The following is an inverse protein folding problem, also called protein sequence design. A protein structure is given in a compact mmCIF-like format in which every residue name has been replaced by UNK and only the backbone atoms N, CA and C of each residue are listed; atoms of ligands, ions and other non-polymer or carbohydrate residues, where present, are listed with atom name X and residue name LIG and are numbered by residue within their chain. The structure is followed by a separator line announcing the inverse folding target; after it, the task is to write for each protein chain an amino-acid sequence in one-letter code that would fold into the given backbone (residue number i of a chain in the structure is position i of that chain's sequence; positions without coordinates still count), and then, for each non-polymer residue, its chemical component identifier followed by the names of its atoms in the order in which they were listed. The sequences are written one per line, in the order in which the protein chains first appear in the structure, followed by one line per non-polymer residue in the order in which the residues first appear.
data_IF_403330904633
#
_entry.id   IF_403330904633
#
_cell.length_a   1.000
_cell.length_b   1.000
_cell.length_c   1.000
_cell.angle_alpha   90.00
_cell.angle_beta   90.00
_cell.angle_gamma   90.00
#
_symmetry.space_group_name_H-M   'P 1'
#
loop_
_entity.id
_entity.type
_entity.pdbx_description
1 polymer ?
#
# COMPACT_ATOMS: atom_id res chain seq x y z
N UNK A 1 -37.41 -78.83 -17.25
CA UNK A 1 -37.80 -78.02 -15.52
C UNK A 1 -35.69 -77.53 -14.99
N UNK A 2 -35.14 -76.45 -15.29
CA UNK A 2 -34.48 -75.77 -14.79
C UNK A 2 -33.25 -75.68 -15.34
N UNK A 3 -33.00 -74.69 -16.56
CA UNK A 3 -31.40 -74.88 -16.38
C UNK A 3 -31.17 -73.75 -15.42
N UNK A 4 -30.05 -73.91 -14.99
CA UNK A 4 -29.09 -73.18 -13.92
C UNK A 4 -27.86 -72.31 -14.56
N UNK A 5 -28.55 -70.89 -14.57
CA UNK A 5 -27.16 -70.11 -15.18
C UNK A 5 -26.17 -69.59 -14.00
N UNK A 6 -25.21 -69.68 -14.39
CA UNK A 6 -24.05 -68.87 -13.69
C UNK A 6 -23.85 -67.59 -13.45
N UNK A 7 -23.94 -67.26 -12.65
CA UNK A 7 -23.32 -65.55 -12.61
C UNK A 7 -22.47 -65.40 -11.89
N UNK A 8 -21.14 -64.64 -13.13
CA UNK A 8 -19.77 -64.26 -12.71
C UNK A 8 -19.71 -63.05 -11.78
N UNK A 9 -19.56 -63.07 -10.22
CA UNK A 9 -19.58 -62.44 -9.64
C UNK A 9 -18.29 -61.15 -10.57
N UNK A 10 -18.78 -60.16 -10.50
CA UNK A 10 -17.41 -58.75 -11.33
C UNK A 10 -17.14 -57.99 -10.16
N UNK A 11 -16.03 -58.72 -9.60
CA UNK A 11 -15.38 -57.51 -7.93
C UNK A 11 -14.74 -56.13 -8.63
N UNK A 12 -15.65 -55.39 -8.73
CA UNK A 12 -15.29 -53.84 -8.82
C UNK A 12 -14.20 -53.65 -7.43
N UNK A 13 -12.72 -53.20 -8.05
CA UNK A 13 -11.39 -53.08 -7.29
C UNK A 13 -11.93 -51.51 -7.28
N UNK A 14 -12.43 -50.76 -6.33
CA UNK A 14 -12.14 -49.32 -6.44
C UNK A 14 -10.86 -48.47 -6.19
N UNK A 15 -9.87 -49.21 -7.02
CA UNK A 15 -8.88 -47.92 -6.61
C UNK A 15 -9.07 -46.37 -6.69
N UNK A 16 -9.09 -46.06 -5.32
CA UNK A 16 -8.75 -44.46 -5.36
C UNK A 16 -7.39 -44.22 -5.34
N UNK A 17 -6.94 -44.10 -6.86
CA UNK A 17 -5.75 -43.59 -6.97
C UNK A 17 -5.61 -42.06 -6.74
N UNK A 18 -5.74 -41.61 -5.34
CA UNK A 18 -4.85 -40.45 -4.98
C UNK A 18 -4.25 -40.07 -5.80
N UNK A 19 -4.47 -39.38 -6.84
CA UNK A 19 -3.12 -38.35 -7.85
C UNK A 19 -3.13 -37.05 -6.90
N UNK A 20 -1.74 -37.66 -6.21
CA UNK A 20 -0.94 -36.60 -5.47
C UNK A 20 -0.20 -35.54 -6.69
N UNK A 21 -1.14 -34.70 -7.39
CA UNK A 21 -0.37 -33.61 -8.21
C UNK A 21 0.85 -33.12 -7.17
N UNK A 22 2.09 -33.58 -7.54
CA UNK A 22 3.22 -32.84 -7.10
C UNK A 22 2.95 -31.27 -7.83
N UNK A 23 2.16 -30.33 -6.65
CA UNK A 23 2.20 -29.17 -7.54
C UNK A 23 3.73 -28.88 -7.27
N UNK A 24 3.65 -28.25 -9.29
CA UNK A 24 5.25 -28.24 -9.21
C UNK A 24 5.46 -26.69 -8.47
N UNK A 25 6.72 -27.01 -7.69
CA UNK A 25 7.70 -25.97 -7.40
C UNK A 25 8.43 -25.05 -8.23
N UNK A 26 7.38 -23.70 -8.40
CA UNK A 26 8.05 -23.00 -9.60
C UNK A 26 6.76 -22.62 -9.83
N UNK A 27 7.12 -20.46 -9.34
CA UNK A 27 5.76 -19.39 -9.79
C UNK A 27 4.35 -19.38 -9.76
N UNK A 28 4.35 -19.67 -8.48
CA UNK A 28 3.01 -18.92 -7.70
C UNK A 28 3.06 -17.46 -7.59
N UNK A 29 3.86 -16.81 -8.14
CA UNK A 29 4.29 -15.40 -7.46
C UNK A 29 3.87 -14.27 -9.08
N UNK A 30 2.91 -13.73 -8.99
CA UNK A 30 3.55 -12.20 -10.10
C UNK A 30 3.56 -11.00 -9.63
N UNK A 31 4.12 -10.33 -10.92
CA UNK A 31 3.44 -8.40 -10.39
C UNK A 31 4.82 -8.03 -9.28
N UNK A 32 6.25 -9.05 -9.12
CA UNK A 32 7.04 -8.25 -7.96
C UNK A 32 7.59 -7.00 -8.10
N UNK A 33 7.27 -6.40 -7.58
CA UNK A 33 8.13 -5.01 -7.43
C UNK A 33 9.16 -4.93 -6.38
N UNK A 34 10.26 -3.88 -6.60
CA UNK A 34 11.31 -3.67 -5.28
C UNK A 34 11.29 -2.35 -5.69
N UNK A 35 11.47 -1.97 -4.25
CA UNK A 35 12.09 -0.34 -4.35
C UNK A 35 13.20 -0.35 -3.56
N UNK A 36 14.49 -0.14 -4.11
CA UNK A 36 15.65 -0.07 -2.76
C UNK A 36 16.32 1.57 -2.59
N UNK A 37 16.35 1.79 -1.46
CA UNK A 37 17.26 2.81 -1.14
C UNK A 37 18.50 2.61 -0.51
N UNK A 38 19.37 3.62 0.73
CA UNK A 38 20.33 3.62 0.86
C UNK A 38 21.04 2.53 2.17
N UNK A 39 19.67 2.17 2.70
CA UNK A 39 19.63 1.05 4.33
C UNK A 39 18.76 0.28 4.24
N UNK A 40 17.58 0.27 3.21
CA UNK A 40 16.11 -0.35 3.15
C UNK A 40 16.00 -1.11 1.80
N UNK A 41 14.98 -1.81 1.76
CA UNK A 41 14.07 -2.13 0.72
C UNK A 41 12.89 -2.59 0.80
N UNK A 42 11.66 -2.35 -0.03
CA UNK A 42 10.33 -3.10 -0.10
C UNK A 42 10.62 -4.12 -1.11
N UNK A 43 9.82 -5.02 -0.82
CA UNK A 43 9.40 -6.30 -1.81
C UNK A 43 8.13 -6.14 -1.31
N UNK A 44 7.17 -6.16 -2.75
CA UNK A 44 5.87 -6.35 -3.15
C UNK A 44 5.56 -7.56 -4.04
N UNK A 45 5.05 -8.48 -3.62
CA UNK A 45 4.37 -9.13 -5.09
C UNK A 45 2.64 -9.88 -4.69
N UNK A 46 2.13 -10.69 -5.33
CA UNK A 46 1.07 -11.02 -5.49
C UNK A 46 0.97 -12.34 -6.29
N UNK A 47 0.10 -13.15 -5.14
CA UNK A 47 -0.13 -14.73 -5.54
C UNK A 47 -0.94 -14.42 -6.92
N UNK A 48 -0.70 -15.38 -8.29
CA UNK A 48 -0.99 -15.19 -9.66
C UNK A 48 -2.53 -15.25 -9.50
N UNK A 49 -3.28 -16.10 -8.52
CA UNK A 49 -4.98 -16.04 -8.57
C UNK A 49 -5.57 -15.29 -7.27
N UNK A 50 -6.27 -14.25 -7.59
CA UNK A 50 -6.52 -12.89 -6.36
C UNK A 50 -7.51 -13.89 -5.67
N UNK A 51 -7.60 -15.21 -5.74
CA UNK A 51 -8.16 -15.98 -4.73
C UNK A 51 -7.38 -16.18 -3.71
N UNK A 52 -6.18 -16.69 -3.97
CA UNK A 52 -5.02 -17.26 -2.66
C UNK A 52 -4.54 -16.06 -2.07
N UNK A 53 -4.63 -16.45 -0.78
CA UNK A 53 -4.34 -15.17 0.15
C UNK A 53 -3.78 -16.57 1.03
N UNK A 54 -1.90 -15.91 1.60
CA UNK A 54 -1.15 -16.43 1.93
C UNK A 54 -0.37 -15.55 3.27
N UNK A 55 -0.06 -15.63 4.20
CA UNK A 55 0.60 -15.43 4.92
C UNK A 55 2.28 -14.85 4.30
N UNK A 56 2.54 -14.23 4.55
CA UNK A 56 4.16 -13.74 3.93
C UNK A 56 5.22 -13.43 4.47
N UNK A 57 6.27 -13.50 4.75
CA UNK A 57 7.68 -12.63 4.99
C UNK A 57 8.91 -12.91 3.53
N UNK A 58 9.87 -12.18 3.63
CA UNK A 58 10.87 -12.34 3.02
C UNK A 58 11.97 -12.93 3.69
N UNK A 59 12.52 -13.81 3.29
CA UNK A 59 14.16 -14.28 3.49
C UNK A 59 15.06 -13.64 3.17
N UNK A 60 16.19 -13.07 3.64
CA UNK A 60 17.37 -12.04 3.27
C UNK A 60 18.45 -12.46 3.72
N UNK A 61 19.50 -11.78 3.18
CA UNK A 61 21.20 -11.46 3.64
C UNK A 61 22.21 -11.50 2.80
N UNK A 62 23.54 -11.21 2.97
CA UNK A 62 24.54 -11.04 2.51
C UNK A 62 25.18 -12.10 1.15
N UNK A 63 25.04 -13.17 1.77
CA UNK A 63 25.32 -14.61 0.63
C UNK A 63 24.75 -15.48 0.19
N UNK A 64 23.85 -15.47 1.84
CA UNK A 64 22.75 -16.54 1.60
C UNK A 64 21.05 -15.84 2.36
N UNK A 65 19.78 -16.10 2.19
CA UNK A 65 19.10 -15.37 2.74
C UNK A 65 18.59 -16.35 4.24
N UNK A 66 19.49 -15.64 5.31
CA UNK A 66 19.54 -16.38 6.47
C UNK A 66 18.95 -15.34 7.61
N UNK A 67 18.37 -14.19 7.11
CA UNK A 67 17.85 -13.70 7.91
C UNK A 67 16.27 -13.62 7.46
N UNK A 68 14.85 -12.68 7.89
CA UNK A 68 13.77 -12.78 7.72
C UNK A 68 13.05 -11.65 8.10
N UNK A 69 11.72 -10.89 7.44
CA UNK A 69 11.03 -10.12 8.12
C UNK A 69 10.25 -10.46 9.07
N UNK A 70 9.33 -9.70 9.82
CA UNK A 70 8.03 -10.64 10.40
C UNK A 70 6.80 -11.32 9.88
N UNK A 71 6.58 -12.58 9.89
CA UNK A 71 5.48 -13.01 9.20
C UNK A 71 4.50 -11.75 8.98
N UNK A 72 3.76 -11.73 8.16
CA UNK A 72 2.48 -10.75 7.54
C UNK A 72 1.22 -11.00 8.50
N UNK A 73 0.74 -9.96 9.68
CA UNK A 73 0.06 -10.21 10.49
C UNK A 73 -1.11 -11.05 10.25
N UNK A 74 -1.70 -10.93 8.60
CA UNK A 74 -3.16 -11.76 8.27
C UNK A 74 -2.60 -12.08 6.92
N UNK A 75 -3.11 -13.07 6.54
CA UNK A 75 -2.98 -13.88 5.24
C UNK A 75 -3.58 -12.87 4.06
N UNK A 76 -3.06 -12.66 3.24
CA UNK A 76 -3.54 -11.59 2.02
C UNK A 76 -3.34 -12.02 0.97
N UNK A 77 -3.71 -10.96 0.01
CA UNK A 77 -3.68 -11.30 -1.36
C UNK A 77 -2.11 -10.45 -1.84
N UNK A 78 -2.20 -9.85 -1.64
CA UNK A 78 -0.86 -8.67 -1.94
C UNK A 78 0.00 -8.49 -0.53
N UNK A 79 1.01 -8.65 -0.89
CA UNK A 79 1.84 -8.86 0.37
C UNK A 79 3.06 -7.36 0.13
N UNK A 80 3.54 -7.46 0.97
CA UNK A 80 4.33 -5.72 1.33
C UNK A 80 4.92 -6.21 2.40
N UNK A 81 6.21 -6.17 2.08
CA UNK A 81 7.44 -6.24 3.25
C UNK A 81 8.76 -5.23 3.15
N UNK A 82 9.12 -4.59 3.95
CA UNK A 82 10.28 -3.83 4.27
C UNK A 82 11.76 -4.53 5.11
N UNK A 83 12.76 -4.05 4.34
CA UNK A 83 13.84 -4.83 4.78
C UNK A 83 14.21 -3.55 5.50
N UNK A 84 15.06 -3.17 6.80
CA UNK A 84 15.78 -2.10 7.07
C UNK A 84 17.23 -2.28 7.80
N UNK A 85 18.09 -1.34 8.11
CA UNK A 85 19.01 -1.65 8.59
C UNK A 85 20.04 -2.13 8.05
N UNK A 86 20.20 -2.46 6.90
CA UNK A 86 21.13 -3.00 5.81
C UNK A 86 22.36 -1.98 5.71
N UNK A 87 23.40 -2.63 5.24
CA UNK A 87 24.52 -1.80 4.53
C UNK A 87 24.76 -0.79 3.58
N UNK A 88 24.72 0.01 3.39
CA UNK A 88 24.93 0.98 2.08
C UNK A 88 26.29 0.41 1.49
N UNK A 89 26.32 0.42 0.27
CA UNK A 89 27.51 0.03 -0.76
C UNK A 89 27.10 -1.82 -0.59
N UNK A 90 26.45 -2.31 -0.14
CA UNK A 90 26.40 -3.68 0.07
C UNK A 90 25.61 -4.19 -1.08
N UNK A 91 25.43 -5.34 -1.40
CA UNK A 91 24.82 -6.51 -2.23
C UNK A 91 24.24 -7.17 -1.28
N UNK A 92 22.64 -7.98 -1.27
CA UNK A 92 21.71 -8.25 -0.51
C UNK A 92 20.87 -9.69 -1.34
N UNK A 93 21.16 -10.75 -1.20
CA UNK A 93 20.14 -11.99 -1.94
C UNK A 93 18.68 -11.65 -1.17
N UNK A 94 17.62 -12.14 -1.35
CA UNK A 94 16.58 -12.22 -0.71
C UNK A 94 15.73 -13.69 -1.64
N UNK A 95 14.38 -13.68 -1.23
CA UNK A 95 13.46 -14.76 -1.71
C UNK A 95 12.22 -14.38 -0.70
N UNK A 96 11.03 -14.41 -1.81
CA UNK A 96 9.53 -14.47 -1.22
C UNK A 96 9.31 -15.15 -0.69
N UNK A 97 8.36 -15.44 0.48
CA UNK A 97 7.76 -16.45 0.89
C UNK A 97 6.40 -16.02 1.39
N UNK A 98 5.72 -17.48 0.37
CA UNK A 98 4.14 -17.22 1.25
C UNK A 98 3.63 -18.76 1.70
N UNK A 99 3.43 -18.36 2.87
CA UNK A 99 2.96 -19.34 3.67
C UNK A 99 1.67 -19.78 3.64
N UNK A 100 0.62 -20.81 3.39
CA UNK A 100 -0.71 -21.14 3.45
C UNK A 100 -1.16 -20.79 4.93
N UNK A 101 -2.43 -20.09 5.09
CA UNK A 101 -2.81 -19.87 6.49
C UNK A 101 -3.38 -20.90 6.99
N UNK A 102 -3.52 -22.19 6.16
CA UNK A 102 -4.28 -23.76 7.15
C UNK A 102 -3.59 -24.67 7.16
N UNK A 103 -2.74 -24.81 5.79
CA UNK A 103 -1.29 -25.78 6.17
C UNK A 103 -0.19 -25.53 6.76
N UNK A 104 0.12 -24.64 6.52
CA UNK A 104 1.23 -23.92 6.63
C UNK A 104 2.50 -23.89 6.13
N UNK A 105 1.81 -24.96 5.30
CA UNK A 105 2.83 -24.96 3.86
C UNK A 105 3.86 -23.51 3.21
N UNK A 106 5.03 -23.77 3.20
CA UNK A 106 5.34 -22.84 2.25
C UNK A 106 6.12 -22.84 0.82
N UNK A 107 5.55 -21.88 0.39
CA UNK A 107 5.97 -21.37 -0.77
C UNK A 107 7.03 -20.28 -1.21
N UNK A 108 8.25 -21.17 -1.94
CA UNK A 108 9.39 -19.94 -1.91
C UNK A 108 9.74 -19.68 -3.45
N UNK A 109 9.92 -18.34 -3.46
CA UNK A 109 10.45 -17.96 -5.04
C UNK A 109 12.08 -18.23 -5.65
N UNK A 110 12.55 -18.00 -6.31
CA UNK A 110 13.86 -17.91 -7.20
C UNK A 110 14.58 -17.18 -5.87
N UNK A 111 16.22 -17.03 -5.66
CA UNK A 111 16.72 -16.37 -5.14
C UNK A 111 17.21 -15.26 -5.63
N UNK A 112 17.08 -13.83 -5.62
CA UNK A 112 17.15 -12.54 -6.37
C UNK A 112 18.21 -12.13 -5.56
N UNK A 113 18.95 -10.69 -6.40
CA UNK A 113 19.80 -9.79 -5.88
C UNK A 113 19.65 -8.77 -5.80
N UNK A 114 20.07 -7.87 -5.07
CA UNK A 114 20.04 -6.15 -5.13
C UNK A 114 21.08 -6.06 -4.45
N UNK A 115 20.96 -4.53 -4.64
CA UNK A 115 22.54 -3.56 -4.41
C UNK A 115 22.07 -2.05 -3.40
N UNK A 116 22.33 -1.86 -2.62
CA UNK A 116 22.42 -0.74 -1.92
C UNK A 116 23.37 0.27 -2.09
N UNK A 117 23.28 0.99 -3.41
CA UNK A 117 23.84 2.45 -3.76
C UNK A 117 24.16 3.28 -3.17
N UNK A 118 25.02 4.05 -2.43
CA UNK A 118 24.57 5.17 -2.14
C UNK A 118 23.98 6.13 -2.90
N UNK A 119 23.42 7.10 -2.80
CA UNK A 119 22.72 8.04 -3.44
C UNK A 119 23.98 9.58 -3.69
N UNK A 120 24.04 9.54 -4.59
CA UNK A 120 24.71 10.73 -5.09
C UNK A 120 23.99 12.35 -5.05
N UNK A 121 24.52 13.34 -4.83
CA UNK A 121 23.63 14.43 -4.67
C UNK A 121 22.20 14.80 -3.82
N UNK A 122 22.44 13.79 -2.62
CA UNK A 122 20.70 13.97 -2.13
C UNK A 122 21.78 14.81 -0.65
N UNK A 123 20.41 15.17 -0.19
CA UNK A 123 20.09 16.10 0.88
C UNK A 123 19.96 14.50 2.04
N UNK A 124 20.70 14.72 3.32
CA UNK A 124 20.39 14.20 4.45
C UNK A 124 19.96 14.45 5.77
N UNK A 125 18.73 14.25 6.03
CA UNK A 125 17.65 14.33 6.72
C UNK A 125 17.49 13.53 7.97
N UNK A 126 17.64 14.47 9.39
CA UNK A 126 18.39 15.30 9.93
C UNK A 126 19.67 15.23 9.01
N UNK A 127 20.52 16.30 9.71
CA UNK A 127 22.03 17.02 9.66
C UNK A 127 21.92 18.18 8.81
N UNK A 128 21.94 18.15 7.42
CA UNK A 128 21.94 19.46 6.21
C UNK A 128 20.74 20.18 6.64
N UNK A 129 19.46 19.52 6.68
CA UNK A 129 18.29 20.46 7.31
C UNK A 129 18.02 20.37 8.55
N UNK A 130 17.49 21.93 9.15
CA UNK A 130 16.83 22.05 10.14
C UNK A 130 15.32 21.94 9.88
N UNK A 131 14.83 21.41 11.12
CA UNK A 131 13.20 21.08 11.23
C UNK A 131 12.81 19.87 13.10
N UNK A 132 12.02 19.90 12.67
CA UNK A 132 10.93 19.56 11.67
C UNK A 132 9.92 21.17 12.28
N UNK A 133 9.30 21.51 11.14
CA UNK A 133 9.12 20.90 9.60
C UNK A 133 10.45 20.97 8.76
N UNK A 134 10.84 19.77 8.57
CA UNK A 134 11.96 20.06 7.41
C UNK A 134 11.02 20.46 6.03
N UNK A 135 11.62 21.66 5.63
CA UNK A 135 11.03 22.55 4.40
C UNK A 135 11.93 21.88 3.50
N UNK A 136 11.20 21.13 2.20
CA UNK A 136 12.34 20.66 0.91
C UNK A 136 12.25 21.62 -0.53
N UNK A 137 12.59 22.50 -0.24
CA UNK A 137 12.28 23.42 -1.50
C UNK A 137 13.44 23.82 -2.47
N UNK A 138 14.69 22.92 -2.56
CA UNK A 138 15.51 22.77 -3.63
C UNK A 138 15.01 22.03 -4.81
N UNK A 139 14.71 22.47 -5.81
CA UNK A 139 13.92 21.78 -6.59
C UNK A 139 15.20 20.70 -7.47
N UNK A 140 14.27 19.61 -8.07
CA UNK A 140 15.07 18.24 -8.33
C UNK A 140 15.73 17.55 -7.56
N UNK A 141 15.90 17.86 -5.93
CA UNK A 141 16.49 17.46 -4.95
C UNK A 141 15.88 15.90 -4.62
N UNK A 142 16.64 15.13 -4.22
CA UNK A 142 16.18 14.12 -3.36
C UNK A 142 16.58 14.27 -1.94
N UNK A 143 15.60 13.99 -0.82
CA UNK A 143 15.78 14.01 0.57
C UNK A 143 15.74 12.88 1.17
N UNK A 144 16.70 12.64 2.20
CA UNK A 144 16.94 11.13 2.10
C UNK A 144 17.18 10.81 3.50
N UNK A 145 16.19 10.61 4.21
CA UNK A 145 15.85 10.63 5.78
C UNK A 145 17.01 9.42 5.86
N UNK A 146 17.81 9.62 7.57
CA UNK A 146 18.53 8.45 7.96
C UNK A 146 18.55 7.86 9.24
N UNK A 147 17.20 8.81 10.09
CA UNK A 147 16.91 8.12 10.94
C UNK A 147 15.05 8.71 11.20
N UNK A 148 14.98 7.77 11.95
CA UNK A 148 13.53 8.01 12.89
C UNK A 148 13.29 9.35 13.00
N UNK A 149 11.77 10.22 12.86
CA UNK A 149 12.22 11.23 13.18
C UNK A 149 10.87 11.32 14.06
N UNK A 150 10.40 12.55 15.02
CA UNK A 150 9.36 12.84 15.56
C UNK A 150 9.11 13.93 15.98
N UNK A 151 7.67 14.59 15.38
CA UNK A 151 7.35 16.31 15.34
C UNK A 151 5.84 16.46 15.96
N UNK A 152 6.05 17.72 16.87
CA UNK A 152 4.99 18.06 17.48
C UNK A 152 4.09 18.03 16.30
N UNK A 153 4.55 18.70 15.26
CA UNK A 153 3.41 19.49 14.37
C UNK A 153 3.78 18.56 12.99
N UNK A 154 3.48 19.19 11.87
CA UNK A 154 4.20 18.68 10.56
C UNK A 154 5.49 18.19 10.68
N UNK A 155 5.85 16.85 10.25
CA UNK A 155 7.02 16.79 10.07
C UNK A 155 7.85 17.00 8.21
N UNK A 156 7.50 16.82 7.25
CA UNK A 156 8.19 17.22 6.09
C UNK A 156 7.08 18.57 5.20
N UNK A 157 7.58 19.46 5.05
CA UNK A 157 6.80 20.60 3.47
C UNK A 157 7.62 20.17 2.71
N UNK A 158 7.32 19.61 1.36
CA UNK A 158 7.77 19.86 0.18
C UNK A 158 7.53 20.95 -0.51
N UNK A 159 7.82 21.84 -0.97
CA UNK A 159 8.00 22.84 -1.88
C UNK A 159 8.82 23.45 -3.04
N UNK A 160 9.98 22.24 -3.27
CA UNK A 160 10.41 22.45 -4.68
C UNK A 160 9.48 21.76 -5.58
N UNK A 161 9.95 22.23 -6.65
CA UNK A 161 9.54 21.51 -7.92
C UNK A 161 10.54 19.94 -8.19
N UNK A 162 10.45 19.09 -8.44
CA UNK A 162 10.59 17.46 -8.93
C UNK A 162 11.24 16.86 -7.18
N UNK A 163 10.94 17.43 -6.32
CA UNK A 163 11.32 17.06 -5.28
C UNK A 163 11.28 15.41 -4.88
N UNK A 164 11.79 14.27 -4.22
CA UNK A 164 12.06 13.39 -4.28
C UNK A 164 12.18 13.20 -2.68
N UNK A 165 11.02 12.78 -1.76
CA UNK A 165 11.12 12.58 -0.71
C UNK A 165 11.48 10.65 -0.26
N UNK A 166 12.78 10.32 -0.11
CA UNK A 166 12.63 9.20 0.13
C UNK A 166 12.66 9.05 2.08
N UNK A 167 12.07 7.74 2.51
CA UNK A 167 12.02 7.94 4.02
C UNK A 167 13.22 6.63 4.73
N UNK A 168 14.16 5.86 3.65
CA UNK A 168 14.99 5.06 3.45
C UNK A 168 14.76 4.44 4.77
N UNK A 169 13.39 3.89 4.81
CA UNK A 169 12.19 2.81 6.04
C UNK A 169 12.69 2.85 7.18
N UNK A 170 12.86 4.61 7.42
CA UNK A 170 12.77 5.14 8.78
C UNK A 170 11.08 5.19 8.92
N UNK A 171 10.88 5.93 10.48
CA UNK A 171 9.44 6.15 10.70
C UNK A 171 9.54 7.85 10.97
N UNK A 172 8.30 8.03 10.42
CA UNK A 172 8.15 9.46 10.48
C UNK A 172 6.83 9.90 11.76
N UNK A 173 6.61 10.25 13.05
CA UNK A 173 6.14 10.46 13.77
C UNK A 173 5.56 11.97 13.52
N UNK A 174 4.05 12.16 13.12
CA UNK A 174 3.54 13.64 13.16
C UNK A 174 2.43 13.80 14.25
N UNK A 175 2.52 15.28 14.25
CA UNK A 175 1.58 15.75 15.10
C UNK A 175 1.15 15.12 17.27
N UNK A 176 2.58 15.00 17.54
CA UNK A 176 2.77 14.59 18.92
C UNK A 176 2.19 15.77 20.05
N UNK A 177 2.16 16.96 19.45
CA UNK A 177 1.85 18.12 20.65
C UNK A 177 1.18 19.03 19.57
N UNK A 178 0.17 18.76 19.11
CA UNK A 178 -0.59 20.18 18.40
C UNK A 178 -1.64 20.10 18.49
N UNK A 179 -2.50 20.25 19.56
CA UNK A 179 -3.86 19.96 19.74
C UNK A 179 -4.55 21.16 19.31
N UNK A 180 -5.62 20.63 18.64
CA UNK A 180 -6.61 21.73 17.50
C UNK A 180 -5.66 21.96 16.25
N UNK A 181 -5.03 21.90 15.96
CA UNK A 181 -4.32 22.39 14.78
C UNK A 181 -4.11 21.09 13.81
N UNK A 182 -4.39 20.92 12.65
CA UNK A 182 -4.20 20.14 11.57
C UNK A 182 -2.84 20.62 11.26
N UNK A 183 -2.12 18.92 11.59
CA UNK A 183 -1.13 18.26 11.15
C UNK A 183 -0.86 17.58 9.86
N UNK A 184 0.53 17.36 9.47
CA UNK A 184 0.65 16.55 8.31
C UNK A 184 2.25 15.46 8.36
N UNK A 185 2.45 14.53 8.25
CA UNK A 185 3.81 13.58 8.04
C UNK A 185 4.22 14.26 6.85
N UNK A 186 3.54 14.21 5.59
CA UNK A 186 3.80 14.91 4.31
C UNK A 186 3.07 16.33 4.14
N UNK A 187 3.63 17.38 3.77
CA UNK A 187 2.61 18.16 3.39
C UNK A 187 3.03 19.01 1.94
N UNK A 188 2.31 18.08 0.92
CA UNK A 188 3.15 18.39 -0.51
C UNK A 188 2.43 19.96 -1.24
N UNK A 189 3.11 20.87 -1.37
CA UNK A 189 3.24 22.07 -1.68
C UNK A 189 3.85 22.84 -3.15
N UNK A 190 4.39 21.73 -3.77
CA UNK A 190 5.78 22.02 -4.98
C UNK A 190 4.51 22.45 -5.96
N UNK A 191 5.32 23.39 -6.62
CA UNK A 191 4.58 23.98 -8.23
C UNK A 191 5.61 23.08 -8.86
N UNK A 192 5.49 21.88 -8.66
CA UNK A 192 5.62 20.87 -9.73
C UNK A 192 5.57 19.37 -9.45
N UNK A 193 5.97 18.19 -10.09
CA UNK A 193 6.36 16.94 -9.82
C UNK A 193 6.56 16.84 -7.46
N UNK A 194 6.24 15.71 -7.50
CA UNK A 194 6.60 16.02 -6.00
C UNK A 194 6.51 14.18 -5.76
N UNK A 195 7.38 13.73 -5.38
CA UNK A 195 7.53 12.14 -5.22
C UNK A 195 7.94 11.62 -3.44
N UNK A 196 7.07 10.91 -3.10
CA UNK A 196 7.15 9.79 -1.58
C UNK A 196 7.28 8.87 -1.68
N UNK A 197 8.55 8.22 -0.79
CA UNK A 197 8.93 6.85 -0.86
C UNK A 197 9.23 6.52 0.48
N UNK A 198 9.27 4.95 0.60
CA UNK A 198 9.79 3.98 1.24
C UNK A 198 10.17 4.44 2.54
N UNK A 199 8.71 4.53 3.48
CA UNK A 199 9.18 4.90 4.56
C UNK A 199 7.52 4.35 5.87
N UNK A 200 7.57 4.49 7.13
CA UNK A 200 6.38 4.24 7.67
C UNK A 200 5.80 5.74 8.52
N UNK A 201 4.87 6.08 8.01
CA UNK A 201 4.08 7.95 8.54
C UNK A 201 2.73 7.32 9.46
N UNK A 202 3.38 8.08 10.45
CA UNK A 202 2.46 7.49 11.93
C UNK A 202 1.87 9.13 12.73
N UNK A 203 0.23 8.75 12.86
CA UNK A 203 0.25 9.56 13.89
C UNK A 203 0.47 9.73 14.89
N UNK A 204 0.94 10.60 15.61
CA UNK A 204 1.01 10.70 16.99
C UNK A 204 0.55 11.27 18.12
N UNK A 205 0.67 11.23 19.25
CA UNK A 205 -0.90 11.42 20.19
C UNK A 205 -1.91 12.49 20.30
N UNK A 206 -1.70 13.53 19.68
CA UNK A 206 -2.26 14.89 19.91
C UNK A 206 -2.33 16.02 18.76
N UNK A 207 -2.99 15.76 17.83
CA UNK A 207 -3.15 16.39 16.73
C UNK A 207 -4.73 16.86 16.41
N UNK A 208 -4.86 17.72 15.73
CA UNK A 208 -6.56 18.03 14.89
C UNK A 208 -6.81 17.67 14.25
N UNK A 209 -8.41 18.09 13.88
CA UNK A 209 -8.83 16.83 12.98
C UNK A 209 -8.63 16.92 11.88
N UNK A 210 -8.55 15.79 10.68
CA UNK A 210 -8.67 15.75 9.48
C UNK A 210 -6.92 16.12 8.90
N UNK A 211 -5.72 15.54 9.98
CA UNK A 211 -5.02 15.67 10.13
C UNK A 211 -4.44 14.14 9.13
N UNK A 212 -3.18 14.26 8.23
CA UNK A 212 -3.02 12.93 7.30
C UNK A 212 -1.74 12.90 7.55
N UNK A 213 -1.48 11.37 6.83
CA UNK A 213 0.48 10.63 7.00
C UNK A 213 0.45 11.58 5.44
N UNK A 214 0.10 11.40 4.39
CA UNK A 214 0.44 12.09 2.98
C UNK A 214 -0.95 12.98 2.53
N UNK A 215 -0.40 14.18 2.42
CA UNK A 215 -1.58 15.57 1.77
C UNK A 215 -0.99 16.39 0.87
N UNK A 216 -1.94 16.48 0.00
CA UNK A 216 -1.88 17.78 -1.43
C UNK A 216 -3.35 18.40 -1.45
N UNK A 217 -3.32 19.61 -1.51
CA UNK A 217 -4.41 20.41 -2.11
C UNK A 217 -4.14 21.48 -3.08
N UNK A 218 -5.41 21.40 -3.94
CA UNK A 218 -5.44 22.59 -5.03
C UNK A 218 -4.10 22.58 -5.88
N UNK A 219 -3.82 21.22 -6.40
CA UNK A 219 -2.41 21.36 -6.92
C UNK A 219 -2.28 20.79 -7.97
N UNK A 220 -2.72 21.79 -9.08
CA UNK A 220 -2.39 20.79 -10.72
C UNK A 220 -1.26 20.08 -11.31
N UNK A 221 -0.18 19.25 -10.53
CA UNK A 221 0.73 19.33 -10.61
C UNK A 221 1.16 17.58 -10.02
N UNK A 222 2.08 16.98 -11.11
CA UNK A 222 2.18 15.51 -10.83
C UNK A 222 2.41 15.24 -9.32
N UNK A 223 1.71 14.04 -8.82
CA UNK A 223 2.76 13.43 -7.26
C UNK A 223 2.61 11.92 -8.01
N UNK A 224 3.39 11.17 -6.75
CA UNK A 224 3.68 9.61 -6.76
C UNK A 224 4.21 9.08 -5.85
N UNK A 225 3.43 8.73 -5.03
CA UNK A 225 3.24 8.08 -3.42
C UNK A 225 3.49 6.48 -3.56
N UNK A 226 4.36 6.06 -2.78
CA UNK A 226 5.11 4.82 -3.05
C UNK A 226 5.69 3.88 -2.00
N UNK A 227 5.45 2.66 -1.50
CA UNK A 227 6.54 1.94 -0.36
C UNK A 227 6.66 1.95 0.51
N UNK A 228 5.35 3.68 0.96
CA UNK A 228 4.94 3.80 2.24
C UNK A 228 4.22 2.81 2.91
N UNK A 229 3.99 2.68 4.30
CA UNK A 229 2.71 2.32 5.30
C UNK A 229 2.77 3.66 6.35
N UNK A 230 1.31 3.59 6.68
CA UNK A 230 0.94 4.21 7.37
C UNK A 230 -0.15 3.60 8.56
N UNK A 231 0.05 4.48 9.59
CA UNK A 231 -1.18 4.28 10.99
C UNK A 231 -1.52 5.81 11.52
N UNK A 232 -2.85 5.52 11.17
CA UNK A 232 -3.79 6.88 11.65
C UNK A 232 -4.40 6.63 12.54
N UNK A 233 -4.75 7.38 13.99
CA UNK A 233 -5.84 6.67 14.69
C UNK A 233 -6.56 7.86 15.63
N UNK A 234 -6.35 8.90 15.30
CA UNK A 234 -7.65 10.55 15.54
C UNK A 234 -8.21 10.81 14.90
N UNK A 235 -9.65 11.34 15.61
CA UNK A 235 -10.47 11.73 15.01
C UNK A 235 -10.32 12.22 13.51
N UNK A 236 -11.39 11.79 12.40
CA UNK A 236 -11.18 12.26 10.84
C UNK A 236 -9.39 12.24 10.63
N UNK A 237 -8.80 11.52 10.94
CA UNK A 237 -7.44 11.26 10.15
C UNK A 237 -7.78 10.71 9.01
N UNK A 238 -6.91 11.07 8.00
CA UNK A 238 -6.01 10.19 6.63
C UNK A 238 -4.87 9.49 6.72
N UNK A 239 -4.62 8.14 6.25
CA UNK A 239 -3.43 7.63 5.46
C UNK A 239 -2.92 8.68 4.65
N UNK A 240 -3.82 8.87 3.31
CA UNK A 240 -3.35 9.72 2.14
C UNK A 240 -4.69 10.78 1.38
N UNK A 241 -4.17 11.72 1.16
CA UNK A 241 -5.62 12.41 0.59
C UNK A 241 -4.96 13.35 -0.09
N UNK A 242 -5.51 13.37 -1.11
CA UNK A 242 -5.51 14.89 -2.28
C UNK A 242 -6.82 15.51 -2.90
N UNK A 243 -6.52 16.77 -2.28
CA UNK A 243 -7.90 17.59 -2.47
C UNK A 243 -7.86 18.86 -3.66
N UNK A 244 -9.02 18.57 -4.26
CA UNK A 244 -9.23 19.76 -5.34
C UNK A 244 -7.92 19.95 -6.09
N UNK A 245 -8.69 20.08 -7.88
CA UNK A 245 -7.93 19.64 -8.83
C UNK A 245 -6.25 19.69 -8.77
N UNK A 246 -6.23 18.27 -8.14
CA UNK A 246 -5.08 17.55 -8.02
C UNK A 246 -4.39 16.71 -9.98
N UNK A 247 -3.94 17.13 -10.30
CA UNK A 247 -3.32 16.54 -11.72
C UNK A 247 -2.40 15.50 -11.65
N UNK A 248 -2.31 14.28 -12.26
CA UNK A 248 -1.59 12.96 -12.91
C UNK A 248 -1.02 12.61 -11.27
N UNK A 249 -2.03 12.17 -10.77
CA UNK A 249 -1.88 11.65 -9.58
C UNK A 249 -1.17 10.01 -9.77
N UNK A 250 -0.14 9.86 -8.99
CA UNK A 250 -0.18 7.93 -9.33
C UNK A 250 0.35 7.44 -7.43
N UNK A 251 -0.40 6.56 -6.94
CA UNK A 251 -0.60 5.70 -6.03
C UNK A 251 -0.27 4.63 -5.89
N UNK A 252 0.93 4.08 -5.33
CA UNK A 252 0.96 2.38 -5.89
C UNK A 252 1.85 1.67 -4.59
N UNK A 253 1.64 0.14 -4.23
CA UNK A 253 2.95 -0.65 -3.93
C UNK A 253 2.75 0.17 -2.43
N UNK A 254 1.70 0.67 -1.86
CA UNK A 254 1.46 0.88 -0.37
C UNK A 254 0.81 0.39 0.71
N UNK A 255 1.50 0.32 2.11
CA UNK A 255 0.70 -0.20 2.92
C UNK A 255 -0.62 0.94 3.88
N UNK A 256 -1.46 1.17 3.37
CA UNK A 256 -2.51 2.05 4.24
C UNK A 256 -3.13 1.49 5.34
N UNK A 257 -3.02 1.62 6.35
CA UNK A 257 -3.38 1.47 7.41
C UNK A 257 -4.26 2.71 8.34
N UNK A 258 -5.37 2.50 8.92
CA UNK A 258 -6.38 3.40 9.94
C UNK A 258 -6.79 3.06 10.92
N UNK A 259 -6.87 3.09 12.20
CA UNK A 259 -7.54 2.57 13.33
C UNK A 259 -8.82 3.92 13.67
N UNK A 260 -8.84 5.01 13.07
CA UNK A 260 -9.84 6.05 13.31
C UNK A 260 -10.79 5.55 13.41
N UNK A 261 -11.54 5.66 14.45
CA UNK A 261 -13.38 5.59 14.81
C UNK A 261 -13.53 6.51 14.96
N UNK A 262 -13.44 7.19 15.04
CA UNK A 262 -14.35 8.65 15.34
C UNK A 262 -14.08 9.32 13.84
N UNK A 263 -15.20 9.86 13.47
CA UNK A 263 -15.78 10.93 12.52
C UNK A 263 -16.96 12.28 12.68
N UNK A 264 -16.51 13.12 12.22
CA UNK A 264 -17.29 14.56 12.32
C UNK A 264 -18.53 14.83 11.42
N UNK A 265 -18.69 13.58 10.35
CA UNK A 265 -19.47 13.94 9.53
C UNK A 265 -19.65 12.64 8.57
N UNK A 266 -20.43 11.84 7.91
CA UNK A 266 -20.65 10.69 6.86
C UNK A 266 -20.67 11.03 5.74
N UNK A 267 -21.36 12.43 5.39
CA UNK A 267 -21.15 13.01 4.57
C UNK A 267 -19.81 13.90 3.93
N UNK A 268 -19.83 14.99 3.83
CA UNK A 268 -18.66 15.84 3.47
C UNK A 268 -17.94 16.34 5.13
N UNK A 269 -16.81 16.16 5.28
CA UNK A 269 -15.81 15.80 4.30
C UNK A 269 -15.68 13.76 4.52
N UNK A 270 -16.48 13.08 5.24
CA UNK A 270 -16.36 12.21 5.74
C UNK A 270 -14.67 11.72 5.99
N UNK A 271 -14.20 10.13 6.10
CA UNK A 271 -12.84 9.59 6.11
C UNK A 271 -12.69 8.35 5.04
N UNK A 272 -11.53 8.80 4.94
CA UNK A 272 -11.04 7.46 3.49
C UNK A 272 -9.54 7.27 3.97
N UNK A 273 -9.13 5.44 3.64
CA UNK A 273 -8.00 5.49 3.73
C UNK A 273 -7.22 5.95 2.57
N UNK A 274 -7.79 6.05 1.13
CA UNK A 274 -7.54 6.62 0.66
C UNK A 274 -8.40 7.77 -0.14
N UNK A 275 -8.25 8.96 -0.35
CA UNK A 275 -9.53 10.14 -0.90
C UNK A 275 -8.58 10.58 -1.95
N UNK A 276 -9.14 10.61 -2.91
CA UNK A 276 -8.65 11.36 -4.16
C UNK A 276 -10.03 12.09 -4.93
N UNK A 277 -9.95 13.46 -3.92
CA UNK A 277 -11.21 14.27 -4.46
C UNK A 277 -11.10 15.61 -5.38
N UNK A 278 -12.19 15.73 -6.43
CA UNK A 278 -11.44 16.61 -7.84
C UNK A 278 -10.75 16.26 -8.23
N UNK A 279 -10.00 15.53 -8.50
CA UNK A 279 -8.24 15.25 -9.43
C UNK A 279 -8.94 15.12 -10.88
N UNK A 280 -7.96 15.55 -11.23
CA UNK A 280 -7.68 15.94 -13.01
C UNK A 280 -6.66 15.01 -13.91
N UNK A 281 -6.12 15.00 -15.09
CA UNK A 281 -5.66 14.36 -15.60
C UNK A 281 -5.57 12.61 -15.46
N UNK A 282 -4.20 12.41 -15.28
CA UNK A 282 -4.31 11.20 -15.63
C UNK A 282 -4.01 10.21 -14.29
N UNK A 283 -4.92 9.51 -13.69
CA UNK A 283 -5.39 8.93 -12.23
C UNK A 283 -5.06 6.98 -12.28
N UNK A 284 -3.67 7.26 -11.36
CA UNK A 284 -3.57 5.56 -11.35
C UNK A 284 -3.41 5.24 -9.54
N UNK A 285 -4.11 4.37 -9.24
CA UNK A 285 -3.88 3.74 -7.88
C UNK A 285 -3.59 2.37 -7.92
N UNK A 286 -2.85 1.70 -7.99
CA UNK A 286 -2.95 0.12 -7.99
C UNK A 286 -2.00 -0.48 -6.89
N UNK A 287 -1.74 -1.97 -6.65
CA UNK A 287 -0.92 -2.43 -6.21
C UNK A 287 -1.01 -2.14 -4.67
N UNK A 288 -1.80 -1.29 -3.75
CA UNK A 288 -1.82 -0.97 -2.53
C UNK A 288 -2.32 -2.08 -1.68
N UNK A 289 -2.26 -2.61 -0.63
CA UNK A 289 -3.42 -2.42 0.69
C UNK A 289 -3.72 -1.47 1.58
N UNK A 290 -4.39 -1.41 1.42
CA UNK A 290 -5.99 -0.91 2.16
C UNK A 290 -6.34 -2.18 3.58
N UNK A 291 -6.34 -1.30 4.46
CA UNK A 291 -6.64 -1.77 5.36
C UNK A 291 -7.32 -1.13 6.76
N UNK A 292 -8.09 -1.61 7.44
CA UNK A 292 -9.37 -0.97 8.40
C UNK A 292 -9.91 0.08 7.68
N UNK A 293 -10.39 1.20 7.94
CA UNK A 293 -10.95 2.76 7.68
C UNK A 293 -12.61 2.42 7.87
N UNK A 294 -12.95 3.04 8.92
CA UNK A 294 -14.29 3.04 9.51
C UNK A 294 -15.12 3.46 8.63
N UNK A 295 -15.14 4.25 7.51
CA UNK A 295 -16.28 4.75 6.29
C UNK A 295 -15.90 4.45 5.07
N UNK A 296 -15.16 4.92 4.50
CA UNK A 296 -14.65 4.52 3.12
C UNK A 296 -13.26 4.45 2.83
N UNK A 297 -12.97 2.96 2.00
CA UNK A 297 -11.42 2.78 2.31
C UNK A 297 -10.85 3.49 0.83
N UNK A 298 -11.39 3.57 -0.45
CA UNK A 298 -10.88 4.12 -1.68
C UNK A 298 -11.74 5.19 -2.13
N UNK A 299 -11.38 6.28 -2.25
CA UNK A 299 -12.17 7.15 -2.96
C UNK A 299 -11.65 7.71 -3.62
N UNK A 300 -12.48 7.95 -4.73
CA UNK A 300 -12.12 8.53 -6.51
C UNK A 300 -13.03 9.95 -6.90
N UNK A 301 -12.40 11.10 -7.21
CA UNK A 301 -13.81 12.17 -7.77
C UNK A 301 -12.97 12.95 -8.20
N UNK A 302 -13.69 13.50 -9.28
CA UNK A 302 -13.10 14.88 -9.71
C UNK A 302 -13.52 14.75 -11.57
N UNK A 303 -12.75 15.04 -12.32
CA UNK A 303 -12.91 15.03 -13.82
C UNK A 303 -11.45 14.48 -14.22
N UNK A 304 -10.77 13.84 -14.40
CA UNK A 304 -9.66 12.97 -14.79
C UNK A 304 -9.54 12.73 -15.95
N UNK A 305 -8.86 12.97 -16.72
CA UNK A 305 -8.79 12.39 -18.69
C UNK A 305 -8.82 10.72 -18.26
N UNK A 306 -7.96 10.18 -17.65
CA UNK A 306 -7.80 8.97 -17.12
C UNK A 306 -7.94 8.35 -15.55
N UNK A 307 -8.66 7.60 -15.42
CA UNK A 307 -9.12 6.93 -13.77
C UNK A 307 -8.79 5.58 -13.99
N UNK A 308 -8.31 4.97 -13.67
CA UNK A 308 -7.93 3.27 -13.30
C UNK A 308 -7.42 3.10 -11.87
N UNK A 309 -8.26 2.26 -11.40
CA UNK A 309 -7.99 1.81 -10.19
C UNK A 309 -7.67 -0.14 -10.04
N UNK A 310 -6.54 -0.45 -9.85
CA UNK A 310 -6.77 -1.59 -10.13
C UNK A 310 -5.09 -2.25 -9.14
N UNK A 311 -5.67 -4.09 -8.91
CA UNK A 311 -4.68 -4.76 -8.48
C UNK A 311 -4.54 -4.11 -6.83
N UNK A 312 -5.62 -3.34 -6.37
CA UNK A 312 -5.48 -3.36 -4.56
C UNK A 312 -6.15 -4.62 -4.32
N UNK A 313 -5.40 -4.69 -2.97
CA UNK A 313 -6.14 -5.77 -1.63
C UNK A 313 -6.91 -4.78 -0.12
N UNK A 314 -8.18 -4.78 -0.72
CA UNK A 314 -8.90 -3.81 0.05
C UNK A 314 -9.44 -4.64 1.11
N UNK A 315 -9.24 -4.69 2.51
CA UNK A 315 -9.87 -4.73 3.54
C UNK A 315 -10.63 -3.85 4.40
N UNK A 316 -11.97 -3.31 4.10
CA UNK A 316 -12.86 -2.59 4.43
C UNK A 316 -13.05 -2.49 5.64
N UNK A 317 -13.22 -1.98 7.11
CA UNK A 317 -13.99 -2.18 8.04
C UNK A 317 -14.87 -0.74 8.32
N UNK A 318 -16.06 -1.50 7.83
CA UNK A 318 -17.15 -0.24 8.37
C UNK A 318 -17.55 0.28 9.69
N UNK A 319 -17.37 1.08 9.71
CA UNK A 319 -18.02 1.36 11.58
C UNK A 319 -19.47 2.50 11.43
N UNK A 320 -19.46 3.37 9.89
CA UNK A 320 -20.19 4.14 9.60
C UNK A 320 -20.99 4.17 8.86
N UNK A 321 -22.57 4.47 8.95
CA UNK A 321 -23.28 3.69 8.11
C UNK A 321 -22.91 4.67 6.47
N UNK A 322 -23.16 4.21 5.24
CA UNK A 322 -23.02 4.65 3.53
C UNK A 322 -21.34 4.36 3.67
N UNK A 323 -20.26 3.44 4.40
CA UNK A 323 -19.33 3.45 4.22
C UNK A 323 -19.36 2.46 2.63
N UNK A 324 -17.98 2.45 1.58
CA UNK A 324 -17.94 1.62 0.95
C UNK A 324 -16.41 1.03 0.67
N UNK A 325 -16.20 -0.18 0.50
CA UNK A 325 -14.76 -0.60 0.32
C UNK A 325 -13.72 0.66 -1.40
N UNK A 326 -14.75 0.72 -2.11
CA UNK A 326 -14.49 1.72 -3.11
C UNK A 326 -15.53 2.72 -3.55
N UNK A 327 -15.66 3.65 -3.45
CA UNK A 327 -16.23 4.81 -3.91
C UNK A 327 -15.82 5.88 -5.30
N UNK A 328 -16.18 5.46 -6.53
CA UNK A 328 -16.01 6.22 -7.58
C UNK A 328 -17.03 6.84 -8.42
N UNK A 329 -16.65 8.97 -8.28
CA UNK A 329 -17.71 9.66 -8.89
C UNK A 329 -17.07 10.47 -9.75
N UNK A 330 -16.07 10.13 -10.80
CA UNK A 330 -14.92 10.36 -11.71
C UNK A 330 -15.90 9.78 -13.35
N UNK A 331 -16.43 10.18 -14.13
CA UNK A 331 -17.16 9.56 -15.32
C UNK A 331 -15.40 8.78 -16.16
N UNK A 332 -15.91 7.97 -16.56
CA UNK A 332 -14.98 6.74 -17.54
C UNK A 332 -13.87 5.95 -16.81
N UNK A 333 -13.98 6.23 -15.30
CA UNK A 333 -13.22 5.61 -14.20
C UNK A 333 -13.53 3.73 -14.80
N UNK A 334 -11.91 3.66 -14.63
CA UNK A 334 -11.88 1.97 -15.24
C UNK A 334 -11.59 1.35 -13.50
N UNK A 335 -11.90 -0.03 -13.13
CA UNK A 335 -12.06 0.05 -11.93
C UNK A 335 -12.28 -1.84 -12.04
N UNK A 336 -10.70 -2.20 -11.93
CA UNK A 336 -10.51 -3.91 -12.16
C UNK A 336 -9.41 -4.82 -11.51
N UNK A 337 -9.57 -5.94 -11.10
CA UNK A 337 -8.46 -7.00 -10.78
C UNK A 337 -8.23 -6.17 -9.30
N UNK A 338 -9.05 -5.93 -8.32
CA UNK A 338 -8.74 -5.33 -6.79
C UNK A 338 -9.41 -6.70 -6.27
N UNK A 339 -8.71 -6.97 -5.09
CA UNK A 339 -9.29 -7.85 -3.91
C UNK A 339 -9.86 -7.26 -2.93
N UNK A 340 -11.85 -7.00 -3.42
CA UNK A 340 -11.98 -6.30 -1.82
C UNK A 340 -12.62 -7.38 -0.88
N UNK A 341 -12.34 -7.22 0.60
CA UNK A 341 -13.03 -8.00 1.96
C UNK A 341 -13.47 -6.60 2.50
N UNK A 342 -14.58 -6.95 2.67
CA UNK A 342 -15.35 -5.55 3.53
C UNK A 342 -16.84 -5.98 4.50
N UNK A 343 -16.37 -5.27 5.53
CA UNK A 343 -17.72 -5.36 7.04
C UNK A 343 -18.71 -4.64 6.08
N UNK A 344 -18.41 -3.69 5.04
CA UNK A 344 -19.39 -2.90 4.94
C UNK A 344 -20.09 -2.89 3.04
N UNK A 345 -20.36 -1.98 2.93
CA UNK A 345 -20.48 -2.10 1.22
C UNK A 345 -19.21 -2.08 0.50
N UNK A 346 -19.69 -2.64 -0.59
CA UNK A 346 -18.70 -3.44 -1.77
C UNK A 346 -18.44 -1.58 -2.36
N UNK A 347 -18.69 -1.29 -3.49
CA UNK A 347 -18.73 -0.49 -4.64
C UNK A 347 -19.52 0.72 -4.32
N UNK A 348 -19.42 1.82 -4.57
CA UNK A 348 -20.40 3.02 -4.68
C UNK A 348 -19.73 3.90 -6.50
N UNK A 349 -20.51 3.51 -7.06
CA UNK A 349 -20.26 3.93 -8.54
C UNK A 349 -21.63 5.16 -8.64
N UNK A 350 -21.26 7.05 -9.05
CA UNK A 350 -21.69 8.06 -9.54
C UNK A 350 -21.84 8.55 -10.77
N UNK A 351 -20.34 7.92 -11.22
CA UNK A 351 -19.90 8.86 -12.45
C UNK A 351 -20.10 8.07 -14.02
N UNK A 352 -20.28 9.09 -14.74
CA UNK A 352 -20.81 8.28 -16.40
C UNK A 352 -19.86 7.44 -16.55
N UNK A 353 -20.66 6.28 -17.51
CA UNK A 353 -19.46 5.47 -17.92
C UNK A 353 -18.24 5.09 -17.00
N UNK A 354 -18.10 4.60 -15.95
CA UNK A 354 -17.34 3.93 -14.72
C UNK A 354 -17.76 2.15 -15.36
N UNK A 355 -16.49 1.68 -15.95
CA UNK A 355 -16.24 0.19 -15.91
C UNK A 355 -15.66 -0.52 -14.68
N UNK A 356 -16.50 -1.11 -14.63
CA UNK A 356 -15.69 -2.41 -13.01
C UNK A 356 -15.99 -3.46 -13.62
N UNK A 357 -15.30 -4.42 -13.67
CA UNK A 357 -15.01 -5.53 -13.94
C UNK A 357 -13.94 -6.51 -13.18
N UNK A 358 -13.46 -7.67 -13.09
CA UNK A 358 -12.77 -8.63 -12.64
C UNK A 358 -11.91 -8.50 -11.01
N UNK A 359 -13.36 -8.11 -10.41
CA UNK A 359 -12.97 -7.28 -8.74
C UNK A 359 -13.15 -8.43 -7.55
#
# INVERSE_FOLDING_TARGET
MRKRKTTAGLTFVLLVGFCGAAWAQGALVTDEWKYVSETSAVIYWRPVDIKFAAHSYVEYGRQAPDKRTPLSREARWAQFHRITGLETGASYVYRTVNVDPVTKAETRSLVKRFMLAPKENVIRIPGELQGPPYVLDKPGATYLLTQDIESDGHAFIIEGAGVTLDLDGHTVTFGNNSPGKQTFGVHIKADGRATVANGHIVQGKNCGNYSSCVESRWRLKPAEIFGISTDVHLKCAYPVKFLGRSKDVHIHHNDLYSRVTEIESRHYPGNHLLRLDGCEGDIQVHDNLLTEGCHIALGIGGRPEHAEVHHNDIRHHQQYVNGYAISAGCAGADIHHNKVTSSGRGVHLSGDGIQLHDN
#
